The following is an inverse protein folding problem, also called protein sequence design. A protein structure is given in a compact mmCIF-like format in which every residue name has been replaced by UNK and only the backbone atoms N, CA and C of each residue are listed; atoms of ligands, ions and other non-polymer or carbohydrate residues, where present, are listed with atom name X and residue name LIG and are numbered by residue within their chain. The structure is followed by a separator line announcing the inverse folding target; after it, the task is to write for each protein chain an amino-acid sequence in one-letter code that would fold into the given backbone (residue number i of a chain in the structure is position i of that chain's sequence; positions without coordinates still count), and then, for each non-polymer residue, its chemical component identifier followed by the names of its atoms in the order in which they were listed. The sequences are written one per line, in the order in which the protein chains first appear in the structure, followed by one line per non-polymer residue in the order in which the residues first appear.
data_IF_299890037214
#
_entry.id   IF_299890037214
#
_cell.length_a   1.000
_cell.length_b   1.000
_cell.length_c   1.000
_cell.angle_alpha   90.00
_cell.angle_beta   90.00
_cell.angle_gamma   90.00
#
_symmetry.space_group_name_H-M   'P 1'
#
loop_
_entity.id
_entity.type
_entity.pdbx_description
1 polymer ?
#
# COMPACT_ATOMS: atom_id res chain seq x y z
N UNK A 1 -3.86 4.57 22.99
CA UNK A 1 -3.38 3.64 21.98
C UNK A 1 -2.23 4.43 20.70
N UNK A 2 -0.85 4.89 20.88
CA UNK A 2 -0.49 5.44 19.47
C UNK A 2 -1.00 4.45 17.50
N UNK A 3 -1.41 5.40 17.22
CA UNK A 3 -1.31 4.30 16.05
C UNK A 3 -0.11 4.61 15.37
N UNK A 4 1.13 3.98 15.05
CA UNK A 4 2.54 4.00 14.93
C UNK A 4 2.21 4.41 12.79
N UNK A 5 1.85 5.51 12.63
CA UNK A 5 1.88 5.71 11.51
C UNK A 5 3.50 5.30 11.00
N UNK A 6 3.03 4.49 10.29
CA UNK A 6 4.79 3.96 9.17
C UNK A 6 4.89 5.01 8.09
N UNK A 7 5.79 6.04 8.18
CA UNK A 7 6.42 6.76 7.61
C UNK A 7 7.94 6.43 6.86
N UNK A 8 8.50 6.71 5.40
CA UNK A 8 9.76 6.26 4.68
C UNK A 8 10.30 6.73 5.99
N UNK A 9 10.53 7.56 6.84
CA UNK A 9 11.83 7.98 7.62
C UNK A 9 11.20 7.23 8.86
N UNK A 10 10.21 6.77 9.44
CA UNK A 10 9.95 5.58 10.88
C UNK A 10 10.63 4.28 10.50
N UNK A 11 10.29 3.98 8.68
CA UNK A 11 10.63 2.52 8.39
C UNK A 11 12.40 2.19 8.77
N UNK A 12 13.15 3.58 7.98
CA UNK A 12 14.21 3.55 7.71
C UNK A 12 14.83 3.59 9.46
N UNK A 13 14.48 4.48 10.08
CA UNK A 13 14.60 4.70 11.71
C UNK A 13 14.40 3.36 13.06
N UNK A 14 13.46 2.73 12.32
CA UNK A 14 13.18 1.28 12.69
C UNK A 14 14.21 0.35 12.67
N UNK A 15 14.63 0.02 10.94
CA UNK A 15 15.48 -0.60 10.58
C UNK A 15 16.85 -0.55 11.06
N UNK A 16 17.56 0.87 11.64
CA UNK A 16 18.78 1.41 11.64
C UNK A 16 18.93 1.10 13.27
N UNK A 17 17.47 1.59 14.24
CA UNK A 17 17.36 0.84 15.57
C UNK A 17 17.83 -0.64 15.49
N UNK A 18 17.31 -1.70 14.59
CA UNK A 18 17.97 -3.24 14.83
C UNK A 18 19.45 -2.82 14.43
N UNK A 19 19.88 -1.95 14.23
CA UNK A 19 21.60 -2.41 13.89
C UNK A 19 21.63 -2.97 12.24
N UNK A 20 20.46 -2.72 11.78
CA UNK A 20 21.02 -3.13 10.27
C UNK A 20 20.84 -1.61 9.29
N UNK A 21 21.32 -2.13 7.44
CA UNK A 21 21.01 -1.17 6.66
C UNK A 21 19.69 -1.35 5.85
N UNK A 22 19.44 -0.41 4.46
CA UNK A 22 18.53 -1.42 4.03
C UNK A 22 19.43 -1.67 2.55
N UNK A 23 20.38 -1.29 2.85
CA UNK A 23 21.40 -1.98 1.68
C UNK A 23 22.07 -3.30 2.44
N UNK A 24 22.55 -3.94 3.53
CA UNK A 24 22.31 -4.88 3.95
C UNK A 24 21.17 -5.64 3.83
N UNK A 25 20.22 -5.22 4.46
CA UNK A 25 18.90 -6.24 4.23
C UNK A 25 18.98 -6.66 2.74
N UNK A 26 19.33 -5.88 1.87
CA UNK A 26 18.68 -5.95 -0.05
C UNK A 26 20.03 -7.34 -0.09
N UNK A 27 21.30 -7.53 0.13
CA UNK A 27 22.03 -7.84 0.05
C UNK A 27 22.16 -9.20 0.46
N UNK A 28 21.35 -9.62 1.96
CA UNK A 28 21.10 -10.51 2.62
C UNK A 28 19.46 -11.54 2.05
N UNK A 29 19.47 -10.52 1.44
CA UNK A 29 17.50 -11.18 0.44
C UNK A 29 18.38 -11.61 -0.93
N UNK A 30 19.75 -11.49 -1.29
CA UNK A 30 19.91 -11.46 -2.56
C UNK A 30 19.21 -10.76 -3.74
N UNK A 31 19.26 -9.56 -3.29
CA UNK A 31 18.33 -8.37 -4.26
C UNK A 31 19.57 -7.23 -4.51
N UNK A 32 19.26 -6.44 -5.41
CA UNK A 32 20.29 -5.31 -5.60
C UNK A 32 20.04 -4.34 -4.55
N UNK A 33 21.04 -3.75 -4.20
CA UNK A 33 22.05 -2.66 -3.38
C UNK A 33 20.21 -1.83 -3.28
N UNK A 34 19.97 -1.02 -4.30
CA UNK A 34 19.44 -0.44 -4.07
C UNK A 34 17.54 -0.71 -4.26
N UNK A 35 17.45 -1.93 -4.14
CA UNK A 35 15.95 -1.97 -4.03
C UNK A 35 15.19 -1.89 -3.29
N UNK A 36 15.55 -2.13 -1.70
CA UNK A 36 15.31 -1.32 -0.34
C UNK A 36 15.22 -0.21 -0.66
N UNK A 37 15.61 1.09 -1.05
CA UNK A 37 15.90 1.85 -1.23
C UNK A 37 14.56 2.30 -1.96
N UNK A 38 14.76 1.61 -2.90
CA UNK A 38 13.43 2.05 -3.92
C UNK A 38 12.40 1.84 -3.21
N UNK A 39 12.22 0.59 -2.57
CA UNK A 39 10.35 0.37 -2.26
C UNK A 39 10.30 1.59 -1.48
N UNK A 40 11.09 2.37 -0.72
CA UNK A 40 10.45 3.50 0.37
C UNK A 40 9.73 4.56 -0.93
N UNK A 41 10.20 4.39 -1.65
CA UNK A 41 10.31 5.63 -2.57
C UNK A 41 8.92 5.39 -4.13
N UNK A 42 9.26 3.77 -4.34
CA UNK A 42 8.47 3.26 -5.51
C UNK A 42 8.14 1.99 -5.26
N UNK A 43 7.11 1.45 -5.96
CA UNK A 43 6.49 0.12 -5.77
C UNK A 43 7.70 -1.24 -5.91
N UNK A 44 8.05 -1.53 -5.16
CA UNK A 44 9.09 -2.84 -5.36
C UNK A 44 8.34 -3.84 -4.82
N UNK A 45 8.08 -4.61 -4.82
CA UNK A 45 7.55 -5.87 -4.09
C UNK A 45 8.32 -7.24 -3.41
N UNK A 46 9.53 -7.13 -4.01
CA UNK A 46 10.76 -7.87 -3.48
C UNK A 46 11.24 -7.10 -2.04
N UNK A 47 11.73 -5.45 -2.43
CA UNK A 47 12.26 -5.05 -1.63
C UNK A 47 11.25 -4.37 -0.28
N UNK A 48 9.89 -4.13 -0.52
CA UNK A 48 9.01 -4.40 0.92
C UNK A 48 8.68 -5.53 1.10
N UNK A 49 8.51 -6.14 0.72
CA UNK A 49 8.60 -7.69 1.15
C UNK A 49 9.95 -8.07 2.28
N UNK A 50 11.15 -7.91 2.11
CA UNK A 50 12.47 -8.08 2.57
C UNK A 50 12.37 -7.16 3.89
N UNK A 51 12.02 -5.72 3.88
CA UNK A 51 11.86 -4.54 4.81
C UNK A 51 10.31 -5.42 5.81
N UNK A 52 9.53 -5.56 5.36
CA UNK A 52 8.26 -6.48 5.60
C UNK A 52 8.30 -7.68 6.71
N UNK A 53 9.09 -8.53 6.05
CA UNK A 53 9.89 -9.55 6.66
C UNK A 53 11.09 -9.00 8.11
N UNK A 54 12.15 -8.37 7.66
CA UNK A 54 12.93 -7.63 8.75
C UNK A 54 11.66 -6.86 10.06
N UNK A 55 10.80 -6.05 9.96
CA UNK A 55 10.11 -5.51 10.72
C UNK A 55 9.36 -6.06 11.59
N UNK A 56 8.90 -7.58 11.02
CA UNK A 56 7.92 -8.25 11.37
C UNK A 56 6.67 -8.02 11.19
N UNK A 57 6.58 -7.12 10.46
CA UNK A 57 4.97 -6.65 10.04
C UNK A 57 4.36 -6.23 8.92
N UNK A 58 3.51 -6.56 7.89
CA UNK A 58 3.14 -6.89 6.64
C UNK A 58 3.32 -5.61 5.56
N UNK A 59 3.37 -6.29 5.31
CA UNK A 59 3.29 -5.24 3.67
C UNK A 59 2.37 -4.08 3.25
N UNK A 60 0.95 -4.42 3.67
CA UNK A 60 -0.29 -3.82 3.84
C UNK A 60 -0.37 -2.88 5.09
N UNK A 61 0.55 -2.87 6.25
CA UNK A 61 0.99 -2.37 7.55
C UNK A 61 1.68 -1.31 7.05
N UNK A 62 2.77 -1.48 6.76
CA UNK A 62 3.79 -0.34 6.14
C UNK A 62 3.52 0.12 5.37
N UNK A 63 2.82 -0.15 4.17
CA UNK A 63 2.18 0.74 3.00
C UNK A 63 0.47 0.77 2.49
N UNK A 64 0.07 1.38 3.20
CA UNK A 64 -1.59 1.04 3.70
C UNK A 64 -2.46 1.45 2.06
N UNK A 65 -1.60 2.66 1.93
CA UNK A 65 -1.89 3.60 0.53
C UNK A 65 -1.74 2.28 -0.68
N UNK A 66 -0.57 1.33 -0.91
CA UNK A 66 -0.42 1.01 -1.66
C UNK A 66 -1.10 -0.34 -1.98
N UNK A 67 -1.38 -1.08 -0.83
CA UNK A 67 -2.15 -2.11 -0.80
C UNK A 67 -3.50 -2.39 -0.01
N UNK A 68 -3.96 -0.69 -0.26
CA UNK A 68 -5.78 -1.14 -0.05
C UNK A 68 -6.64 -2.28 0.00
N UNK A 69 -6.69 -3.18 0.43
CA UNK A 69 -7.75 -3.94 -0.12
C UNK A 69 -9.02 -3.57 -0.56
N UNK A 70 -9.44 -3.38 -1.81
CA UNK A 70 -10.27 -2.97 -2.51
C UNK A 70 -11.88 -3.90 -0.60
N UNK A 71 -12.41 -2.49 -0.51
CA UNK A 71 -13.24 -2.51 0.83
C UNK A 71 -14.39 -3.12 -0.05
N UNK A 72 -14.50 -4.70 -0.15
CA UNK A 72 -15.20 -5.46 -0.61
C UNK A 72 -16.55 -4.86 -0.23
N UNK A 73 -17.33 -4.44 -0.90
CA UNK A 73 -19.01 -3.86 -0.86
C UNK A 73 -19.89 -4.73 -0.62
N UNK A 74 -20.50 -4.74 0.63
CA UNK A 74 -21.64 -6.26 1.05
C UNK A 74 -22.88 -5.83 -0.25
N UNK A 75 -23.33 -6.88 -0.60
CA UNK A 75 -24.31 -7.55 -0.99
C UNK A 75 -25.36 -6.01 -1.67
N UNK A 76 -26.03 -5.38 -0.27
CA UNK A 76 -26.53 -4.41 -0.46
C UNK A 76 -26.19 -3.25 -0.85
N UNK A 77 -25.18 -3.12 -0.43
CA UNK A 77 -24.67 -1.70 -1.13
C UNK A 77 -23.81 -1.90 -3.16
N UNK A 78 -23.96 -2.91 -2.90
CA UNK A 78 -24.00 -3.22 -4.73
C UNK A 78 -25.28 -2.93 -5.38
N UNK A 79 -26.19 -3.18 -4.51
CA UNK A 79 -27.44 -3.19 -5.13
C UNK A 79 -27.76 -2.31 -5.72
N UNK A 80 -27.86 -1.13 -4.44
CA UNK A 80 -27.75 0.30 -4.43
C UNK A 80 -27.43 0.94 -4.96
N UNK A 81 -25.52 0.76 -5.52
CA UNK A 81 -25.01 1.14 -6.49
C UNK A 81 -25.29 1.07 -8.01
N UNK A 82 -26.14 -0.11 -8.53
CA UNK A 82 -26.77 -0.26 -9.36
C UNK A 82 -28.35 -0.30 -9.74
N UNK A 83 -28.99 -0.02 -8.56
CA UNK A 83 -30.14 0.94 -8.87
C UNK A 83 -30.08 1.98 -9.17
N UNK A 84 -29.09 3.36 -8.67
CA UNK A 84 -28.69 4.56 -8.91
C UNK A 84 -28.50 4.77 -9.98
N UNK A 85 -27.80 3.93 -10.77
CA UNK A 85 -26.98 3.81 -12.25
C UNK A 85 -28.11 3.71 -13.13
N UNK A 86 -29.00 2.68 -12.73
CA UNK A 86 -30.43 2.97 -13.73
C UNK A 86 -31.07 4.04 -13.76
N UNK A 87 -31.24 5.18 -12.96
CA UNK A 87 -32.06 5.87 -12.60
C UNK A 87 -31.55 7.09 -13.50
N UNK A 88 -30.13 6.93 -13.30
CA UNK A 88 -29.58 7.93 -14.26
C UNK A 88 -28.93 7.48 -15.71
N UNK A 89 -30.42 7.84 -16.43
CA UNK A 89 -30.39 7.72 -17.80
C UNK A 89 -30.52 9.05 -18.55
N UNK A 90 -29.84 9.72 -19.93
CA UNK A 90 -29.68 11.10 -19.70
C UNK A 90 -30.82 12.13 -20.31
N UNK A 91 -30.96 13.10 -19.98
CA UNK A 91 -31.66 14.63 -20.48
C UNK A 91 -30.87 14.46 -21.68
N UNK A 92 -31.60 13.85 -22.80
CA UNK A 92 -31.16 14.31 -24.40
C UNK A 92 -31.95 15.30 -24.25
N UNK A 93 -31.10 16.67 -24.71
CA UNK A 93 -31.61 18.13 -25.07
C UNK A 93 -32.61 17.71 -25.77
N UNK A 94 -33.78 18.44 -25.82
CA UNK A 94 -34.83 19.12 -26.65
C UNK A 94 -34.30 19.83 -27.78
N UNK A 95 -35.31 19.50 -28.62
CA UNK A 95 -34.75 20.22 -29.78
C UNK A 95 -35.43 21.37 -30.28
N UNK A 96 -35.12 22.34 -30.05
CA UNK A 96 -35.88 23.74 -31.05
C UNK A 96 -34.97 24.70 -31.25
#
# INVERSE_FOLDING_TARGET
MQRRTWDRYSIKAEIERRGESLTGLAIDADLEKSACRVALVRRNIRGEKVIAAFLGVSVEELWPDRYKAPKRKTIAERERLARQKRDATPDIGEAA
#
